data_IF_260156745391
#
_entry.id   IF_260156745391
#
_cell.length_a   1.000
_cell.length_b   1.000
_cell.length_c   1.000
_cell.angle_alpha   90.00
_cell.angle_beta   90.00
_cell.angle_gamma   90.00
#
_symmetry.space_group_name_H-M   'P 1'
#
loop_
_entity.id
_entity.type
_entity.pdbx_description
1 polymer ?
#
# COMPACT_ATOMS: atom_id res chain seq x y z
N UNK A 1 -15.29 21.18 1.52
CA UNK A 1 -14.59 19.94 1.88
C UNK A 1 -15.66 18.82 1.76
N UNK A 2 -15.43 17.56 0.63
CA UNK A 2 -16.09 16.76 0.26
C UNK A 2 -15.88 15.92 1.48
N UNK A 3 -17.18 14.67 1.68
CA UNK A 3 -17.18 13.86 2.64
C UNK A 3 -16.08 12.81 2.19
N UNK A 4 -14.98 12.07 2.88
CA UNK A 4 -14.64 10.83 2.98
C UNK A 4 -15.07 9.87 2.56
N UNK A 5 -16.40 9.74 2.78
CA UNK A 5 -17.25 8.70 2.76
C UNK A 5 -17.84 8.87 0.97
N UNK A 6 -17.58 7.74 0.04
CA UNK A 6 -17.50 7.02 -0.94
C UNK A 6 -18.36 6.44 -1.35
N UNK A 7 -19.30 5.80 -0.69
CA UNK A 7 -20.11 4.83 -0.68
C UNK A 7 -21.20 5.04 -1.91
N UNK A 8 -21.58 5.91 -2.11
CA UNK A 8 -22.41 6.48 -3.08
C UNK A 8 -21.72 6.74 -5.03
N UNK A 9 -20.26 7.14 -4.66
CA UNK A 9 -19.33 7.41 -6.21
C UNK A 9 -18.83 6.15 -6.15
N UNK A 10 -18.74 4.61 -5.44
CA UNK A 10 -18.16 4.19 -5.62
C UNK A 10 -18.46 2.56 -6.30
N UNK A 11 -18.51 2.33 -7.25
CA UNK A 11 -18.82 1.72 -8.92
C UNK A 11 -17.96 0.42 -8.84
N UNK A 12 -18.33 -0.25 -9.50
CA UNK A 12 -17.99 -1.83 -10.05
C UNK A 12 -16.66 -1.50 -10.63
N UNK A 13 -16.31 -0.81 -11.28
CA UNK A 13 -15.22 -0.63 -12.02
C UNK A 13 -13.86 0.12 -10.93
N UNK A 14 -13.79 0.65 -9.22
CA UNK A 14 -13.58 1.16 -8.51
C UNK A 14 -13.17 0.04 -7.79
N UNK A 15 -13.94 -0.57 -7.44
CA UNK A 15 -13.36 -2.09 -6.89
C UNK A 15 -12.43 -2.73 -7.41
N UNK A 16 -12.28 -3.08 -8.54
CA UNK A 16 -11.67 -3.41 -9.88
C UNK A 16 -10.49 -3.00 -9.61
N UNK A 17 -10.53 -1.60 -10.11
CA UNK A 17 -9.37 -1.36 -9.86
C UNK A 17 -8.35 -1.11 -8.64
N UNK A 18 -8.95 -1.35 -7.28
CA UNK A 18 -8.65 -1.48 -6.35
C UNK A 18 -7.76 -2.63 -5.73
N UNK A 19 -8.07 -3.76 -6.57
CA UNK A 19 -7.82 -4.83 -6.51
C UNK A 19 -6.58 -4.98 -7.46
N UNK A 20 -6.56 -4.63 -8.41
CA UNK A 20 -6.03 -4.54 -9.51
C UNK A 20 -4.72 -3.93 -8.56
N UNK A 21 -4.56 -2.87 -7.81
CA UNK A 21 -3.54 -1.71 -7.35
C UNK A 21 -3.44 -2.47 -5.99
N UNK A 22 -3.70 -3.29 -5.45
CA UNK A 22 -3.18 -4.08 -4.18
C UNK A 22 -2.77 -5.30 -4.43
N UNK A 23 -3.38 -5.80 -5.71
CA UNK A 23 -2.34 -7.05 -6.59
C UNK A 23 -0.82 -6.72 -7.14
N UNK A 24 -0.65 -5.45 -7.94
CA UNK A 24 0.25 -4.63 -8.43
C UNK A 24 1.51 -4.06 -6.55
N UNK A 25 1.01 -3.85 -5.82
CA UNK A 25 1.68 -3.66 -4.48
C UNK A 25 2.86 -5.17 -3.92
N UNK A 26 1.87 -6.23 -3.93
CA UNK A 26 2.30 -7.60 -3.94
C UNK A 26 3.17 -8.37 -4.57
N UNK A 27 3.08 -7.97 -5.99
CA UNK A 27 3.95 -8.71 -7.02
C UNK A 27 5.26 -7.60 -7.68
N UNK A 28 5.79 -8.43 -8.19
CA UNK A 28 7.45 -7.47 -8.89
C UNK A 28 6.74 -6.76 -9.64
N UNK A 29 7.38 -5.60 -9.83
CA UNK A 29 8.65 -5.00 -9.57
C UNK A 29 8.36 -4.33 -8.51
N UNK A 30 7.41 -4.54 -7.45
CA UNK A 30 7.43 -3.47 -6.30
C UNK A 30 7.68 -4.24 -4.85
N UNK A 31 6.94 -5.28 -4.87
CA UNK A 31 7.73 -6.43 -3.74
C UNK A 31 8.69 -6.93 -4.45
N UNK A 32 9.84 -7.06 -3.50
CA UNK A 32 10.82 -7.92 -4.05
C UNK A 32 11.33 -8.82 -3.60
N UNK A 33 12.74 -9.73 -3.89
CA UNK A 33 13.18 -10.52 -2.77
C UNK A 33 14.38 -9.75 -2.24
N UNK A 34 14.72 -9.59 -0.71
CA UNK A 34 15.57 -8.74 0.06
C UNK A 34 17.13 -9.33 -0.69
N UNK A 35 17.80 -7.85 -0.79
CA UNK A 35 19.28 -8.34 -1.61
C UNK A 35 20.54 -8.37 -0.05
N UNK A 36 21.14 -9.56 0.43
CA UNK A 36 21.80 -9.54 1.41
C UNK A 36 23.75 -9.15 0.79
N UNK A 37 23.62 -8.29 -0.28
CA UNK A 37 24.86 -7.95 -0.22
C UNK A 37 25.70 -6.55 0.51
N UNK A 38 25.10 -6.71 1.60
CA UNK A 38 25.60 -5.43 2.37
C UNK A 38 24.98 -4.29 1.71
N UNK A 39 23.90 -3.97 0.98
CA UNK A 39 23.08 -2.50 0.50
C UNK A 39 22.32 -2.55 1.69
N UNK A 40 21.83 -1.47 2.30
CA UNK A 40 20.93 -1.01 3.09
C UNK A 40 19.67 -0.95 3.21
N UNK A 41 18.77 -1.52 4.25
CA UNK A 41 17.33 -1.17 3.88
C UNK A 41 17.12 0.09 4.73
N UNK A 42 15.94 0.02 3.91
CA UNK A 42 15.20 1.58 4.65
C UNK A 42 13.90 1.69 5.79
N UNK A 43 13.47 1.93 6.48
CA UNK A 43 12.39 1.71 6.97
C UNK A 43 11.51 3.05 7.45
N UNK A 44 10.49 2.91 7.07
CA UNK A 44 9.48 3.84 7.02
C UNK A 44 8.18 3.35 8.02
N UNK A 45 7.94 4.04 9.16
CA UNK A 45 6.90 4.15 9.80
C UNK A 45 6.12 5.03 9.97
N UNK A 46 4.97 4.91 10.65
CA UNK A 46 4.03 5.87 11.05
C UNK A 46 2.91 5.12 11.73
N UNK A 47 2.64 5.94 12.74
CA UNK A 47 1.87 5.72 13.96
C UNK A 47 0.49 6.47 14.17
N UNK A 48 -0.71 6.06 14.78
CA UNK A 48 -1.73 7.10 15.20
C UNK A 48 -2.40 6.48 16.03
N UNK A 49 -3.44 7.23 16.65
CA UNK A 49 -4.14 6.53 18.03
C UNK A 49 -4.44 5.00 17.39
N UNK A 50 -4.93 5.16 16.36
CA UNK A 50 -5.52 3.96 15.98
C UNK A 50 -5.27 2.31 15.79
N UNK A 51 -3.33 2.46 15.45
CA UNK A 51 -2.83 1.80 15.47
C UNK A 51 -1.29 2.00 15.02
N UNK A 52 -0.25 1.47 13.94
CA UNK A 52 1.11 1.67 13.68
C UNK A 52 1.24 0.28 12.58
N UNK A 53 2.10 1.01 11.89
CA UNK A 53 2.46 0.51 10.66
C UNK A 53 3.69 0.68 9.86
N UNK A 54 4.40 -0.22 9.35
CA UNK A 54 5.84 0.30 8.59
C UNK A 54 5.95 -0.71 7.07
N UNK A 55 7.18 0.49 6.06
CA UNK A 55 7.25 -0.56 5.03
C UNK A 55 8.77 -0.49 5.33
N UNK A 56 8.87 -1.41 4.29
CA UNK A 56 10.66 -1.88 3.85
C UNK A 56 11.20 -1.80 2.86
N UNK A 57 11.86 -0.86 2.48
CA UNK A 57 12.49 -0.70 1.23
C UNK A 57 14.27 -1.14 1.40
#
# INVERSE_FOLDING_TARGET
MESYKLEDKWKAKHTRSFLALKQALVSEPVLKSPLWDGTHFVITTDGCKEGFAAVLA
#
